data_IF_700716359067
#
_entry.id   IF_700716359067
#
_cell.length_a   1.000
_cell.length_b   1.000
_cell.length_c   1.000
_cell.angle_alpha   90.00
_cell.angle_beta   90.00
_cell.angle_gamma   90.00
#
_symmetry.space_group_name_H-M   'P 1'
#
loop_
_entity.id
_entity.type
_entity.pdbx_description
1 polymer ?
#
# COMPACT_ATOMS: atom_id res chain seq x y z
N UNK A 1 -28.83 -21.82 -7.15
CA UNK A 1 -29.41 -21.57 -9.03
C UNK A 1 -30.54 -20.20 -8.38
N UNK A 2 -30.45 -19.48 -7.86
CA UNK A 2 -31.51 -17.96 -7.77
C UNK A 2 -31.63 -17.55 -8.94
N UNK A 3 -30.75 -17.05 -9.78
CA UNK A 3 -30.44 -16.41 -11.13
C UNK A 3 -30.85 -17.10 -11.76
N UNK A 4 -30.58 -18.72 -12.24
CA UNK A 4 -30.56 -19.17 -13.42
C UNK A 4 -32.23 -20.24 -13.31
N UNK A 5 -33.07 -19.58 -12.23
CA UNK A 5 -34.22 -20.22 -12.23
C UNK A 5 -35.08 -19.68 -13.24
N UNK A 6 -35.24 -18.45 -14.33
CA UNK A 6 -36.17 -18.26 -15.12
C UNK A 6 -37.05 -17.36 -14.50
N UNK A 7 -37.57 -17.29 -13.11
CA UNK A 7 -38.18 -16.46 -12.67
C UNK A 7 -37.62 -15.14 -12.28
N UNK A 8 -37.91 -13.95 -12.94
CA UNK A 8 -37.28 -12.34 -13.00
C UNK A 8 -37.52 -12.24 -10.69
N UNK A 9 -38.92 -12.33 -10.10
CA UNK A 9 -38.48 -12.18 -9.20
C UNK A 9 -37.21 -12.75 -7.95
N UNK A 10 -36.61 -14.01 -8.56
CA UNK A 10 -35.45 -15.08 -7.62
C UNK A 10 -34.20 -14.16 -8.74
N UNK A 11 -34.20 -14.17 -9.74
CA UNK A 11 -33.10 -13.56 -10.31
C UNK A 11 -32.75 -12.15 -9.52
N UNK A 12 -33.83 -11.01 -10.04
CA UNK A 12 -33.78 -9.48 -9.13
C UNK A 12 -33.74 -9.82 -7.86
N UNK A 13 -33.95 -10.79 -6.87
CA UNK A 13 -33.43 -10.47 -5.44
C UNK A 13 -32.01 -11.38 -5.15
N UNK A 14 -31.34 -12.44 -5.93
CA UNK A 14 -30.31 -13.09 -6.09
C UNK A 14 -29.41 -11.26 -6.55
N UNK A 15 -29.81 -10.91 -7.69
CA UNK A 15 -28.84 -9.67 -8.75
C UNK A 15 -28.61 -8.62 -7.12
N UNK A 16 -29.53 -8.39 -6.13
CA UNK A 16 -29.56 -7.02 -5.07
C UNK A 16 -29.12 -7.81 -3.82
N UNK A 17 -29.41 -8.65 -3.85
CA UNK A 17 -28.32 -9.12 -2.66
C UNK A 17 -26.67 -9.33 -2.77
N UNK A 18 -26.35 -10.10 -4.36
CA UNK A 18 -24.85 -9.68 -4.87
C UNK A 18 -24.89 -8.63 -4.87
N UNK A 19 -24.88 -7.36 -5.31
CA UNK A 19 -25.19 -5.84 -5.43
C UNK A 19 -24.31 -5.14 -3.98
N UNK A 20 -25.46 -5.86 -2.99
CA UNK A 20 -25.41 -4.93 -1.81
C UNK A 20 -24.06 -5.67 -1.10
N UNK A 21 -23.77 -7.11 -0.85
CA UNK A 21 -22.52 -7.73 -0.31
C UNK A 21 -21.52 -6.68 -1.12
N UNK A 22 -21.46 -7.10 -2.64
CA UNK A 22 -20.07 -6.63 -3.23
C UNK A 22 -20.11 -4.34 -2.72
N UNK A 23 -20.82 -4.02 -2.43
CA UNK A 23 -21.06 -2.54 -2.33
C UNK A 23 -20.49 -2.24 -0.49
N UNK A 24 -20.36 -3.45 0.20
CA UNK A 24 -19.96 -3.34 1.27
C UNK A 24 -18.77 -3.49 1.19
N UNK A 25 -18.42 -4.26 0.24
CA UNK A 25 -17.15 -4.83 0.15
C UNK A 25 -16.09 -3.91 -0.60
N UNK A 26 -16.95 -2.74 -1.33
CA UNK A 26 -15.81 -1.61 -2.31
C UNK A 26 -15.92 -0.92 -1.86
N UNK A 27 -16.88 -0.52 -0.64
CA UNK A 27 -16.95 0.57 0.86
C UNK A 27 -15.82 0.58 1.57
N UNK A 28 -15.63 -0.75 1.72
CA UNK A 28 -14.40 -0.91 2.90
C UNK A 28 -12.87 -0.37 2.16
N UNK A 29 -13.37 -1.26 0.98
CA UNK A 29 -11.80 -0.95 0.07
C UNK A 29 -11.18 0.10 -0.89
N UNK A 30 -12.31 0.93 -0.31
CA UNK A 30 -12.16 2.66 -0.26
C UNK A 30 -11.74 3.64 0.31
N UNK A 31 -12.08 3.05 1.98
CA UNK A 31 -11.51 3.95 2.59
C UNK A 31 -10.70 3.85 3.32
N UNK A 32 -9.97 2.33 3.21
CA UNK A 32 -8.58 1.72 3.80
C UNK A 32 -7.35 2.18 2.88
N UNK A 33 -7.72 1.84 1.17
CA UNK A 33 -6.88 1.85 0.28
C UNK A 33 -5.78 3.12 0.26
N UNK A 34 -6.61 4.39 0.26
CA UNK A 34 -5.49 5.65 0.73
C UNK A 34 -5.22 5.83 1.86
N UNK A 35 -5.47 5.11 2.92
CA UNK A 35 -4.56 5.00 4.26
C UNK A 35 -3.22 4.79 4.05
N UNK A 36 -3.00 3.49 3.43
CA UNK A 36 -2.13 2.96 2.81
C UNK A 36 -0.94 3.67 2.70
N UNK A 37 -1.46 4.34 1.72
CA UNK A 37 -0.19 5.34 0.82
C UNK A 37 0.19 6.93 1.75
N UNK A 38 1.21 6.84 1.54
CA UNK A 38 1.94 8.36 2.07
C UNK A 38 1.71 9.41 1.45
N UNK A 39 1.16 10.47 2.05
CA UNK A 39 0.56 11.52 2.14
C UNK A 39 0.54 12.58 0.67
N UNK A 40 2.07 12.24 0.50
CA UNK A 40 2.75 13.27 -0.82
C UNK A 40 2.41 12.53 -2.00
N UNK A 41 2.37 11.28 -1.91
CA UNK A 41 2.63 10.38 -2.95
C UNK A 41 1.11 9.88 -3.11
N UNK A 42 -0.29 9.49 -2.43
CA UNK A 42 -0.99 9.07 -2.35
C UNK A 42 -1.79 8.43 -3.77
N UNK A 43 -2.42 9.96 -4.43
CA UNK A 43 -2.88 10.14 -5.77
C UNK A 43 -2.53 9.41 -6.42
N UNK A 44 -0.95 9.08 -6.95
CA UNK A 44 -0.07 9.16 -8.14
C UNK A 44 0.12 7.84 -7.83
N UNK A 45 0.12 7.23 -6.54
CA UNK A 45 1.13 5.61 -6.40
C UNK A 45 -0.38 5.00 -6.26
N UNK A 46 -1.44 5.84 -6.05
CA UNK A 46 -2.81 5.11 -6.15
C UNK A 46 -3.32 5.11 -7.54
N UNK A 47 -3.39 5.64 -8.57
CA UNK A 47 -3.63 6.12 -9.80
C UNK A 47 -2.70 4.64 -10.45
N UNK A 48 -1.12 4.55 -10.44
CA UNK A 48 -0.18 3.74 -10.95
C UNK A 48 -0.82 2.09 -10.97
N UNK A 49 -1.35 1.92 -9.41
CA UNK A 49 -1.05 0.47 -8.90
C UNK A 49 -2.43 0.02 -9.50
N UNK A 50 -3.71 1.20 -9.46
CA UNK A 50 -5.19 0.83 -9.97
C UNK A 50 -4.90 0.51 -11.78
N UNK A 51 -3.72 1.34 -12.32
CA UNK A 51 -3.72 1.45 -13.99
C UNK A 51 -3.73 0.14 -14.44
N UNK A 52 -2.44 -0.15 -13.72
CA UNK A 52 -1.79 -1.80 -13.72
C UNK A 52 -2.78 -2.96 -13.09
N UNK A 53 -3.09 -2.55 -11.99
CA UNK A 53 -4.14 -4.37 -11.90
C UNK A 53 -5.32 -3.89 -13.04
N UNK A 54 -5.58 -2.93 -13.15
CA UNK A 54 -7.14 -2.73 -14.20
C UNK A 54 -6.87 -3.46 -15.67
N UNK A 55 -5.54 -2.89 -16.09
CA UNK A 55 -4.94 -3.45 -17.43
C UNK A 55 -4.98 -4.94 -17.44
N UNK A 56 -4.34 -5.47 -16.04
CA UNK A 56 -4.17 -7.29 -16.18
C UNK A 56 -5.96 -7.83 -16.16
N UNK A 57 -6.32 -6.82 -15.04
CA UNK A 57 -8.02 -7.57 -14.96
C UNK A 57 -8.74 -7.44 -16.86
N UNK A 58 -8.38 -6.15 -16.84
CA UNK A 58 -8.94 -6.51 -18.55
C UNK A 58 -8.82 -7.16 -19.52
N UNK A 59 -7.78 -8.74 -18.99
CA UNK A 59 -7.59 -9.65 -19.63
C UNK A 59 -8.63 -10.88 -19.08
N UNK A 60 -8.89 -10.59 -17.81
CA UNK A 60 -10.02 -11.74 -17.60
C UNK A 60 -11.45 -12.33 -18.68
N UNK A 61 -12.10 -11.37 -19.12
CA UNK A 61 -12.76 -11.93 -19.59
C UNK A 61 -12.59 -12.48 -21.00
N UNK A 62 -11.56 -12.30 -21.41
CA UNK A 62 -10.38 -13.50 -22.53
C UNK A 62 -9.80 -14.60 -21.93
N UNK A 63 -9.44 -14.38 -21.28
CA UNK A 63 -9.00 -15.99 -20.72
C UNK A 63 -10.25 -16.96 -20.30
N UNK A 64 -11.38 -15.85 -19.62
CA UNK A 64 -12.52 -17.02 -18.95
C UNK A 64 -12.97 -17.51 -20.20
N UNK A 65 -13.35 -16.83 -21.25
CA UNK A 65 -13.87 -17.26 -22.61
C UNK A 65 -12.88 -17.84 -22.99
N UNK A 66 -11.64 -18.16 -23.38
CA UNK A 66 -11.07 -19.08 -23.65
C UNK A 66 -10.98 -20.00 -23.23
N UNK A 67 -11.18 -20.09 -21.62
CA UNK A 67 -10.92 -21.32 -21.07
C UNK A 67 -12.62 -22.26 -21.18
N UNK A 68 -13.85 -21.61 -21.05
CA UNK A 68 -14.97 -22.08 -21.45
C UNK A 68 -14.69 -22.65 -23.03
N UNK A 69 -14.39 -22.21 -23.89
CA UNK A 69 -14.08 -22.72 -24.81
C UNK A 69 -13.64 -23.93 -25.17
N UNK A 70 -12.04 -23.84 -24.63
CA UNK A 70 -11.39 -25.03 -24.59
C UNK A 70 -11.98 -26.21 -23.72
N UNK A 71 -12.43 -25.85 -22.15
CA UNK A 71 -13.05 -26.65 -21.50
C UNK A 71 -14.67 -27.53 -21.88
N UNK A 72 -15.02 -26.78 -22.95
CA UNK A 72 -17.08 -26.90 -22.90
C UNK A 72 -17.60 -26.96 -21.45
N UNK A 73 -16.95 -26.03 -20.65
CA UNK A 73 -17.46 -26.14 -19.37
C UNK A 73 -18.13 -24.33 -18.96
N UNK A 74 -19.22 -24.22 -18.74
CA UNK A 74 -20.17 -22.89 -18.46
C UNK A 74 -19.71 -22.73 -17.27
N UNK A 75 -19.60 -23.82 -16.03
CA UNK A 75 -18.93 -23.17 -14.87
C UNK A 75 -17.76 -22.73 -14.96
N UNK A 76 -16.85 -22.57 -15.82
CA UNK A 76 -15.29 -22.23 -15.33
C UNK A 76 -15.35 -21.10 -14.90
N UNK A 77 -16.12 -19.75 -15.48
CA UNK A 77 -16.02 -18.25 -14.38
C UNK A 77 -16.07 -18.90 -13.24
N UNK A 78 -16.87 -19.39 -12.70
CA UNK A 78 -17.14 -19.62 -11.21
C UNK A 78 -16.36 -20.58 -10.86
N UNK A 79 -14.71 -21.16 -11.72
CA UNK A 79 -13.77 -21.72 -10.98
C UNK A 79 -12.74 -20.69 -10.91
N UNK A 80 -12.67 -20.31 -11.70
CA UNK A 80 -11.79 -18.89 -12.06
C UNK A 80 -11.74 -18.04 -11.08
N UNK A 81 -12.98 -17.49 -10.57
CA UNK A 81 -13.57 -16.38 -9.56
C UNK A 81 -13.29 -17.43 -8.13
N UNK A 82 -13.41 -18.63 -7.72
CA UNK A 82 -13.11 -18.99 -6.68
C UNK A 82 -11.06 -19.01 -6.35
N UNK A 83 -11.01 -19.31 -7.39
CA UNK A 83 -9.53 -19.67 -7.37
C UNK A 83 -8.44 -18.14 -6.89
N UNK A 84 -9.43 -17.15 -7.41
CA UNK A 84 -9.07 -15.51 -7.13
C UNK A 84 -9.32 -14.80 -6.12
N UNK A 85 -10.55 -15.53 -5.64
CA UNK A 85 -11.06 -15.27 -3.85
C UNK A 85 -10.31 -16.02 -3.40
N UNK A 86 -9.15 -17.01 -3.10
CA UNK A 86 -8.95 -17.76 -2.25
C UNK A 86 -7.30 -16.63 -2.24
N UNK A 87 -6.33 -16.40 -3.60
CA UNK A 87 -5.24 -15.64 -3.94
C UNK A 87 -5.16 -13.70 -2.95
N UNK A 88 -6.67 -13.54 -3.23
CA UNK A 88 -7.28 -12.32 -2.98
C UNK A 88 -7.30 -12.52 -1.23
N UNK A 89 -7.78 -13.45 -0.42
CA UNK A 89 -7.67 -13.89 0.96
C UNK A 89 -6.75 -14.27 1.49
N UNK A 90 -6.00 -14.90 0.99
CA UNK A 90 -4.23 -14.89 1.33
C UNK A 90 -3.64 -13.58 1.35
N UNK A 91 -3.76 -12.49 -0.17
CA UNK A 91 -3.81 -11.53 0.36
C UNK A 91 -3.76 -10.83 1.62
N UNK A 92 -4.90 -10.80 1.75
CA UNK A 92 -5.47 -9.68 2.67
C UNK A 92 -4.80 -10.54 3.67
N UNK A 93 -4.76 -11.54 4.32
CA UNK A 93 -4.61 -12.39 5.76
C UNK A 93 -2.88 -11.97 5.76
N UNK A 94 -2.23 -11.76 5.01
CA UNK A 94 -0.93 -11.48 4.56
C UNK A 94 -0.09 -10.12 4.93
N UNK A 95 -1.74 -9.01 4.32
CA UNK A 95 -1.81 -7.72 4.54
C UNK A 95 -1.58 -7.16 5.91
N UNK A 96 -0.19 -6.58 6.67
CA UNK A 96 0.15 -6.15 7.76
C UNK A 96 -0.78 -4.93 7.94
N UNK A 97 -1.29 -4.96 9.22
CA UNK A 97 -2.09 -4.29 9.89
C UNK A 97 -1.64 -2.79 9.39
N UNK A 98 -2.29 -1.79 9.09
CA UNK A 98 -1.51 -0.76 9.20
C UNK A 98 -2.80 0.40 9.65
N UNK A 99 -3.26 -0.10 10.94
CA UNK A 99 -4.11 0.44 12.04
C UNK A 99 -3.58 1.16 12.84
N UNK A 100 -2.32 0.90 13.06
CA UNK A 100 -1.95 1.57 14.18
C UNK A 100 -0.22 2.52 14.13
N UNK A 101 0.08 2.57 13.16
CA UNK A 101 1.43 3.46 13.01
C UNK A 101 0.94 4.72 12.08
N UNK A 102 1.62 5.66 13.20
CA UNK A 102 1.62 7.39 12.39
C UNK A 102 1.58 7.32 10.98
N UNK A 103 0.55 8.26 10.25
CA UNK A 103 1.09 8.42 8.98
C UNK A 103 2.35 9.25 8.60
N UNK A 104 2.74 8.40 7.75
CA UNK A 104 4.48 9.29 7.12
C UNK A 104 4.23 9.71 5.93
N UNK A 105 4.74 11.00 6.90
CA UNK A 105 4.44 12.31 6.28
C UNK A 105 3.46 13.21 6.44
N UNK A 106 2.77 13.02 7.73
CA UNK A 106 1.82 13.93 8.10
C UNK A 106 2.99 14.58 9.34
N UNK A 107 2.47 16.51 8.78
CA UNK A 107 3.11 17.20 10.15
C UNK A 107 2.56 16.67 11.78
N UNK A 108 3.50 16.90 12.73
CA UNK A 108 3.01 16.15 13.57
C UNK A 108 1.51 16.29 14.22
N UNK A 109 0.78 15.81 14.38
CA UNK A 109 -0.58 15.61 14.86
C UNK A 109 -0.66 15.15 16.09
N UNK A 110 0.05 15.84 17.36
CA UNK A 110 0.08 15.49 18.34
C UNK A 110 -1.21 15.06 18.91
N UNK A 111 -2.02 14.52 19.00
CA UNK A 111 -2.93 14.43 19.67
C UNK A 111 -3.11 15.01 21.13
N UNK A 112 -2.91 15.34 21.62
CA UNK A 112 -2.90 15.51 23.19
C UNK A 112 -1.58 17.13 23.38
N UNK A 113 -1.48 17.84 24.02
CA UNK A 113 -0.60 18.81 24.71
C UNK A 113 0.75 18.01 25.18
N UNK A 114 0.60 16.56 25.54
CA UNK A 114 1.70 15.97 26.42
C UNK A 114 2.31 15.43 25.72
N UNK A 115 2.01 14.38 24.19
CA UNK A 115 2.57 14.04 23.37
C UNK A 115 3.55 15.13 22.58
N UNK A 116 2.24 16.07 22.17
CA UNK A 116 3.08 17.58 21.57
C UNK A 116 4.64 17.56 22.37
N UNK A 117 4.60 17.65 23.43
CA UNK A 117 6.19 18.17 24.28
C UNK A 117 7.29 17.08 24.36
N UNK A 118 6.63 15.14 24.20
CA UNK A 118 7.45 14.58 23.95
C UNK A 118 8.35 14.68 22.67
N UNK A 119 7.43 14.74 21.75
CA UNK A 119 7.66 14.82 20.13
C UNK A 119 8.73 15.48 20.04
N UNK A 120 8.56 16.97 20.32
CA UNK A 120 9.56 17.87 20.66
C UNK A 120 10.85 17.80 21.15
N UNK A 121 10.89 16.95 22.48
CA UNK A 121 12.11 16.63 23.40
C UNK A 121 12.81 15.52 22.66
N UNK A 122 11.91 14.61 22.03
CA UNK A 122 12.37 13.73 21.05
C UNK A 122 13.48 14.05 19.91
N UNK A 123 12.44 15.26 19.25
CA UNK A 123 13.12 15.94 18.29
C UNK A 123 14.18 16.69 18.15
N UNK A 124 14.59 17.22 19.75
CA UNK A 124 15.56 18.25 20.29
C UNK A 124 16.99 17.48 20.63
N UNK A 125 16.69 15.76 21.40
CA UNK A 125 17.81 15.44 21.31
C UNK A 125 18.55 14.75 20.07
N UNK A 126 17.57 14.21 19.41
CA UNK A 126 18.21 13.90 17.61
C UNK A 126 18.85 15.02 16.84
N UNK A 127 18.41 16.19 16.98
CA UNK A 127 19.50 17.25 16.53
C UNK A 127 20.87 17.23 17.54
N UNK A 128 20.72 17.73 18.83
CA UNK A 128 22.06 17.10 19.43
C UNK A 128 22.72 16.08 19.22
N UNK A 129 22.62 15.12 18.87
CA UNK A 129 22.70 13.80 18.59
C UNK A 129 23.51 13.62 17.06
N UNK A 130 22.60 14.45 16.14
CA UNK A 130 23.31 14.94 14.63
C UNK A 130 24.17 15.88 14.61
N UNK A 131 24.58 16.71 15.79
CA UNK A 131 25.20 17.87 15.46
C UNK A 131 26.45 17.05 16.21
N UNK A 132 26.74 16.16 17.24
CA UNK A 132 28.20 15.48 17.93
C UNK A 132 28.30 14.67 16.87
N UNK A 133 27.12 13.94 15.62
CA UNK A 133 28.08 12.94 15.02
C UNK A 133 29.05 13.71 13.71
N UNK A 134 28.04 15.47 13.71
CA UNK A 134 29.00 16.32 12.45
C UNK A 134 30.04 16.55 12.98
N UNK A 135 30.39 17.14 14.05
CA UNK A 135 31.47 17.11 14.44
C UNK A 135 32.48 15.96 14.91
N UNK A 136 32.34 15.23 15.22
CA UNK A 136 32.95 13.89 15.44
C UNK A 136 33.24 13.56 13.78
N UNK A 137 32.88 13.95 12.74
CA UNK A 137 32.88 13.67 10.59
C UNK A 137 34.04 15.11 10.89
N UNK A 138 34.11 15.91 11.70
CA UNK A 138 34.85 17.20 11.45
C UNK A 138 36.05 16.58 11.40
N UNK A 139 36.34 16.11 12.76
CA UNK A 139 37.77 16.08 13.40
C UNK A 139 38.00 15.01 12.82
N UNK A 140 37.40 13.67 12.42
CA UNK A 140 37.99 12.66 11.59
C UNK A 140 38.60 13.41 10.09
N UNK A 141 37.92 14.28 9.31
CA UNK A 141 38.11 14.49 8.23
C UNK A 141 39.66 15.92 8.27
N UNK A 142 39.49 16.41 9.25
CA UNK A 142 40.93 17.19 9.88
C UNK A 142 41.87 16.11 9.76
N UNK A 143 41.69 15.33 10.86
CA UNK A 143 43.22 14.22 11.47
C UNK A 143 43.17 13.59 9.57
N UNK A 144 42.32 13.46 8.83
CA UNK A 144 42.74 12.63 7.34
C UNK A 144 43.49 13.83 5.96
N UNK A 145 42.57 15.07 6.85
CA UNK A 145 43.07 16.58 6.06
C UNK A 145 44.95 16.39 6.46
N UNK A 146 45.48 16.28 7.58
CA UNK A 146 46.26 16.85 8.29
C UNK A 146 47.44 15.17 7.56
N UNK A 147 46.94 14.01 7.62
CA UNK A 147 47.63 13.28 7.09
C UNK A 147 47.97 12.84 5.84
N UNK A 148 47.14 13.48 4.77
CA UNK A 148 47.42 13.81 3.41
C UNK A 148 48.49 15.16 3.43
N UNK A 149 48.34 15.88 4.01
CA UNK A 149 49.64 17.20 4.12
C UNK A 149 50.76 16.66 4.48
N UNK A 150 50.92 15.62 5.31
CA UNK A 150 51.78 15.22 5.37
C UNK A 150 52.49 14.15 4.23
N UNK A 151 51.61 13.45 3.18
CA UNK A 151 52.23 12.91 2.54
C UNK A 151 52.62 13.42 0.94
N UNK A 152 51.67 14.66 0.60
CA UNK A 152 52.27 15.09 -0.26
C UNK A 152 52.67 16.75 0.63
N UNK A 153 53.99 17.20 0.90
CA UNK A 153 54.49 18.56 1.29
C UNK A 153 54.83 19.44 0.42
N UNK A 154 54.11 19.26 -1.18
CA UNK A 154 54.57 20.58 -2.15
C UNK A 154 53.06 20.49 -2.60
N UNK A 155 52.04 21.41 -2.13
CA UNK A 155 51.38 22.09 -2.29
C UNK A 155 51.18 22.98 -1.64
N UNK A 156 51.69 24.34 -2.56
CA UNK A 156 51.63 25.86 -2.00
C UNK A 156 50.73 26.63 -3.18
#
# INVERSE_FOLDING_TARGET
MLINSGKLGLSFSGLLMLAVLLNFFIGVMASTLPAMFPTHIRYSALASAFNISVLIAGLTPTIVAWLVESTHNLYMPAYYLMVIAVVGLITGVTMKETANKPLRGAAPAASDIEEAHELLQEHHDNIEQKIEDIDAQIAELEAKREHLVQQHPRIE
#
